data_IF_443920230650
#
_entry.id   IF_443920230650
#
_cell.length_a   1.000
_cell.length_b   1.000
_cell.length_c   1.000
_cell.angle_alpha   90.00
_cell.angle_beta   90.00
_cell.angle_gamma   90.00
#
_symmetry.space_group_name_H-M   'P 1'
#
loop_
_entity.id
_entity.type
_entity.pdbx_description
1 polymer ?
#
# COMPACT_ATOMS: atom_id res chain seq x y z
N UNK A 1 -39.43 16.48 -11.54
CA UNK A 1 -38.74 16.75 -10.56
C UNK A 1 -37.39 15.49 -10.93
N UNK A 2 -36.20 16.06 -11.98
CA UNK A 2 -35.51 15.39 -12.17
C UNK A 2 -34.77 14.76 -10.73
N UNK A 3 -34.54 14.04 -10.48
CA UNK A 3 -33.65 13.39 -9.45
C UNK A 3 -32.20 13.76 -9.48
N UNK A 4 -31.74 14.53 -9.01
CA UNK A 4 -30.11 15.26 -9.46
C UNK A 4 -29.24 13.27 -9.04
N UNK A 5 -28.89 12.96 -9.94
CA UNK A 5 -28.00 11.94 -10.17
C UNK A 5 -26.93 12.48 -9.49
N UNK A 6 -26.35 12.42 -8.29
CA UNK A 6 -25.38 12.75 -6.98
C UNK A 6 -24.48 11.63 -7.31
N UNK A 7 -25.17 10.42 -7.45
CA UNK A 7 -24.25 8.94 -7.05
C UNK A 7 -22.94 9.11 -8.06
N UNK A 8 -23.12 9.58 -9.01
CA UNK A 8 -21.88 8.90 -10.58
C UNK A 8 -20.89 10.09 -9.62
N UNK A 9 -20.82 11.21 -8.95
CA UNK A 9 -19.86 11.82 -9.06
C UNK A 9 -19.17 11.80 -7.49
N UNK A 10 -19.93 11.23 -6.79
CA UNK A 10 -19.38 10.37 -5.31
C UNK A 10 -18.42 9.41 -5.45
N UNK A 11 -19.06 8.73 -6.37
CA UNK A 11 -17.99 7.35 -6.92
C UNK A 11 -17.13 7.78 -7.66
N UNK A 12 -16.95 8.74 -8.06
CA UNK A 12 -15.82 8.73 -8.82
C UNK A 12 -14.96 9.97 -7.68
N UNK A 13 -15.43 10.51 -7.00
CA UNK A 13 -14.56 11.27 -5.93
C UNK A 13 -13.74 10.15 -5.12
N UNK A 14 -14.93 9.28 -4.44
CA UNK A 14 -13.95 8.29 -3.16
C UNK A 14 -12.83 7.42 -4.03
N UNK A 15 -13.08 7.04 -5.56
CA UNK A 15 -12.67 5.98 -6.30
C UNK A 15 -10.98 6.88 -6.26
N UNK A 16 -11.00 8.13 -6.73
CA UNK A 16 -9.57 9.20 -6.25
C UNK A 16 -8.95 9.26 -5.31
N UNK A 17 -10.06 9.30 -4.01
CA UNK A 17 -9.42 9.40 -2.82
C UNK A 17 -8.77 8.28 -2.46
N UNK A 18 -9.24 6.76 -2.39
CA UNK A 18 -8.80 5.65 -2.22
C UNK A 18 -7.69 5.38 -2.98
N UNK A 19 -7.41 5.67 -4.55
CA UNK A 19 -6.09 5.51 -5.12
C UNK A 19 -5.12 6.63 -4.61
N UNK A 20 -5.46 7.94 -4.04
CA UNK A 20 -4.38 9.10 -3.97
C UNK A 20 -4.04 8.71 -2.48
N UNK A 21 -4.50 7.94 -1.52
CA UNK A 21 -4.49 7.61 -0.59
C UNK A 21 -3.48 6.09 -0.49
N UNK A 22 -3.88 5.50 -1.03
CA UNK A 22 -3.23 3.73 -1.03
C UNK A 22 -1.71 4.27 -1.88
N UNK A 23 -1.46 5.00 -3.02
CA UNK A 23 -0.46 5.51 -3.58
C UNK A 23 0.67 6.08 -2.90
N UNK A 24 0.04 7.00 -2.04
CA UNK A 24 0.88 7.88 -0.71
C UNK A 24 0.97 6.69 0.07
N UNK A 25 0.43 5.40 0.30
CA UNK A 25 0.79 4.82 1.74
C UNK A 25 2.07 3.84 0.60
N UNK A 26 2.05 3.63 -0.64
CA UNK A 26 3.08 2.52 -1.16
C UNK A 26 4.21 3.60 -1.19
N UNK A 27 4.08 4.66 -1.54
CA UNK A 27 5.16 5.52 -1.93
C UNK A 27 6.18 5.87 -0.91
N UNK A 28 5.38 5.85 0.50
CA UNK A 28 6.14 5.98 1.88
C UNK A 28 6.76 4.44 2.01
N UNK A 29 5.73 2.93 1.87
CA UNK A 29 6.43 1.80 1.79
C UNK A 29 7.55 1.73 1.49
N UNK A 30 7.50 1.97 -0.32
CA UNK A 30 8.81 1.72 -1.11
C UNK A 30 9.92 2.70 -0.81
N UNK A 31 9.81 3.70 -0.53
CA UNK A 31 10.92 4.75 0.21
C UNK A 31 11.63 4.12 1.24
N UNK A 32 13.02 3.50 0.73
CA UNK A 32 13.81 3.31 1.81
C UNK A 32 13.99 4.14 3.18
N UNK A 33 13.47 5.92 2.53
CA UNK A 33 13.15 6.56 3.97
C UNK A 33 12.24 6.42 4.70
N UNK A 34 11.33 5.91 4.32
CA UNK A 34 10.16 5.89 4.77
C UNK A 34 10.42 4.47 5.82
N UNK A 35 10.66 3.35 5.08
CA UNK A 35 11.67 2.13 6.46
C UNK A 35 12.06 2.48 7.25
N UNK A 36 13.31 3.18 6.91
CA UNK A 36 13.88 3.31 7.63
C UNK A 36 13.66 4.14 8.88
N UNK A 37 12.87 5.35 8.36
CA UNK A 37 12.32 6.22 9.69
C UNK A 37 11.24 5.74 10.60
N UNK A 38 11.04 4.43 10.24
CA UNK A 38 10.03 3.54 10.74
C UNK A 38 10.70 2.59 11.79
N UNK A 39 12.02 2.53 11.93
CA UNK A 39 12.60 1.67 12.40
C UNK A 39 13.64 2.24 13.41
N UNK A 40 13.98 3.42 12.82
CA UNK A 40 15.17 4.63 13.68
C UNK A 40 13.62 4.94 14.91
N UNK A 41 12.64 4.73 14.66
CA UNK A 41 11.61 5.69 15.08
C UNK A 41 10.93 4.76 16.38
N UNK A 42 10.51 3.92 16.07
CA UNK A 42 9.76 2.72 16.40
C UNK A 42 10.53 1.74 17.13
N UNK A 43 11.74 1.39 16.69
CA UNK A 43 13.04 -0.13 16.56
C UNK A 43 12.61 -1.02 15.83
N UNK A 44 13.56 -2.17 15.57
CA UNK A 44 13.18 -2.44 14.50
C UNK A 44 12.07 -3.94 14.43
N UNK A 45 11.47 -4.69 15.60
CA UNK A 45 10.15 -5.22 15.40
C UNK A 45 9.05 -4.37 15.46
N UNK A 46 8.82 -2.92 15.74
CA UNK A 46 7.71 -2.37 15.36
C UNK A 46 7.95 -1.83 14.64
N UNK A 47 9.13 -1.21 13.97
CA UNK A 47 9.10 -0.71 12.47
C UNK A 47 9.00 -1.48 11.69
N UNK A 48 9.12 -2.73 11.67
CA UNK A 48 8.54 -3.42 10.42
C UNK A 48 7.29 -3.52 10.29
N UNK A 49 6.52 -4.09 12.00
CA UNK A 49 5.27 -4.42 11.92
C UNK A 49 4.43 -3.51 11.33
N UNK A 50 5.08 -2.01 11.30
CA UNK A 50 4.35 -0.78 11.47
C UNK A 50 4.35 -1.01 9.42
N UNK A 51 5.10 -0.70 9.11
CA UNK A 51 5.65 -1.03 7.85
C UNK A 51 4.75 -1.85 7.22
N UNK A 52 4.38 -3.42 7.62
CA UNK A 52 3.96 -4.23 6.70
C UNK A 52 2.10 -3.75 7.22
N UNK A 53 1.89 -3.22 7.91
CA UNK A 53 0.36 -2.58 8.64
C UNK A 53 0.58 -1.74 7.37
N UNK A 54 0.78 -0.74 6.83
CA UNK A 54 0.45 0.05 6.51
C UNK A 54 0.68 -0.31 4.95
N UNK A 55 1.08 -1.24 4.17
CA UNK A 55 1.40 -2.21 2.87
C UNK A 55 0.09 -2.89 2.57
N UNK A 56 -0.98 -3.67 4.04
CA UNK A 56 -2.10 -3.98 3.98
C UNK A 56 -3.06 -2.96 3.98
N UNK A 57 -2.58 -1.77 4.45
CA UNK A 57 -4.02 -0.92 4.38
C UNK A 57 -3.92 0.06 3.08
N UNK A 58 -3.18 -0.34 2.55
CA UNK A 58 -2.61 0.25 1.09
C UNK A 58 -3.76 -0.87 0.31
N UNK A 59 -3.78 -2.12 0.14
CA UNK A 59 -4.31 -3.24 -0.25
C UNK A 59 -5.54 -2.89 -0.15
N UNK A 60 -6.35 -2.64 0.98
CA UNK A 60 -7.84 -2.90 1.51
C UNK A 60 -8.10 -1.63 0.90
N UNK A 61 -7.43 -0.05 0.73
CA UNK A 61 -7.97 0.78 0.06
C UNK A 61 -8.15 0.93 -1.36
N UNK A 62 -7.55 -0.03 -1.93
CA UNK A 62 -7.08 -0.16 -3.54
C UNK A 62 -8.42 -1.57 -3.79
N UNK A 63 -8.66 -2.38 -3.03
CA UNK A 63 -9.90 -3.36 -3.08
C UNK A 63 -11.27 -2.80 -2.82
N UNK A 64 -11.26 -1.57 -2.15
CA UNK A 64 -12.61 -0.80 -2.27
C UNK A 64 -13.11 -0.73 -3.18
N UNK A 65 -12.72 0.64 -3.93
CA UNK A 65 -13.32 0.82 -5.48
C UNK A 65 -13.45 -0.62 -6.68
N UNK A 66 -12.19 -1.77 -6.03
CA UNK A 66 -12.54 -2.78 -7.11
C UNK A 66 -13.43 -3.73 -6.88
N UNK A 67 -14.08 -3.93 -5.93
CA UNK A 67 -14.93 -4.45 -5.52
C UNK A 67 -16.62 -4.20 -5.70
N UNK A 68 -16.32 -2.46 -5.48
CA UNK A 68 -17.70 -2.17 -5.40
C UNK A 68 -18.02 -1.44 -7.38
N UNK A 69 -17.06 -2.39 -7.88
CA UNK A 69 -16.94 -2.14 -9.35
C UNK A 69 -16.80 -0.48 -9.75
N UNK A 70 -16.44 0.63 -9.33
CA UNK A 70 -16.02 1.85 -8.99
C UNK A 70 -14.42 2.46 -9.67
N UNK A 71 -13.62 1.34 -9.97
CA UNK A 71 -12.48 1.37 -10.91
C UNK A 71 -12.76 1.49 -12.71
N UNK A 72 -12.50 2.41 -13.23
CA UNK A 72 -11.99 2.12 -14.81
C UNK A 72 -11.55 1.55 -15.29
N UNK A 73 -9.95 1.86 -14.39
CA UNK A 73 -8.95 1.23 -14.93
C UNK A 73 -8.13 0.48 -13.81
N UNK A 74 -8.72 -0.94 -14.07
CA UNK A 74 -8.29 -2.12 -12.86
C UNK A 74 -7.00 -2.59 -13.32
N UNK A 75 -6.23 -2.00 -13.93
CA UNK A 75 -4.97 -2.40 -14.25
C UNK A 75 -3.99 -1.97 -13.44
N UNK A 76 -4.36 -0.26 -13.14
CA UNK A 76 -3.60 0.21 -12.06
C UNK A 76 -3.72 -0.05 -10.46
N UNK A 77 -5.01 -0.48 -10.94
CA UNK A 77 -5.71 -0.93 -9.29
C UNK A 77 -4.80 -2.24 -8.90
N UNK A 78 -5.21 -3.45 -9.42
CA UNK A 78 -4.16 -4.43 -9.32
C UNK A 78 -2.85 -4.32 -9.55
N UNK A 79 -1.87 -3.47 -10.20
CA UNK A 79 -0.41 -3.23 -10.00
C UNK A 79 -0.29 -2.18 -8.38
N UNK A 80 -1.15 -1.63 -8.15
CA UNK A 80 -1.12 -0.86 -6.85
C UNK A 80 -1.27 -2.16 -5.76
N UNK A 81 -1.88 -3.12 -5.63
CA UNK A 81 -1.86 -4.20 -4.92
C UNK A 81 -0.82 -4.74 -4.66
N UNK A 82 -0.35 -5.49 -6.27
CA UNK A 82 1.26 -6.23 -6.08
C UNK A 82 1.90 -5.73 -5.76
N UNK A 83 2.03 -4.18 -5.82
CA UNK A 83 3.43 -3.01 -5.11
C UNK A 83 3.04 -3.80 -3.52
N UNK A 84 2.11 -3.36 -3.47
CA UNK A 84 1.67 -3.37 -2.07
C UNK A 84 2.50 -4.71 -1.37
N UNK A 85 1.73 -5.73 -1.98
CA UNK A 85 2.28 -7.19 -1.61
C UNK A 85 3.65 -7.03 -1.04
N UNK A 86 4.63 -7.01 -2.25
CA UNK A 86 6.17 -6.73 -2.35
C UNK A 86 6.53 -6.01 -1.02
N UNK A 87 6.06 -4.80 -0.90
CA UNK A 87 6.17 -3.88 0.43
C UNK A 87 6.03 -4.43 1.66
N UNK A 88 5.00 -5.39 1.70
CA UNK A 88 4.25 -6.15 2.83
C UNK A 88 5.64 -6.94 3.55
N UNK A 89 5.77 -8.17 1.83
CA UNK A 89 6.95 -8.54 2.49
C UNK A 89 8.79 -8.33 2.17
N UNK A 90 8.85 -7.22 1.65
CA UNK A 90 10.03 -6.50 2.04
C UNK A 90 10.82 -7.28 3.26
N UNK A 91 10.69 -6.78 4.16
CA UNK A 91 11.55 -7.08 5.37
C UNK A 91 11.98 -8.44 5.76
N UNK A 92 11.10 -9.25 5.14
CA UNK A 92 11.04 -11.26 5.16
C UNK A 92 12.14 -11.00 4.29
N UNK A 93 12.14 -10.52 2.60
CA UNK A 93 12.99 -10.29 1.91
C UNK A 93 14.80 -9.69 2.90
N UNK A 94 14.55 -8.73 3.48
CA UNK A 94 15.60 -7.75 4.05
C UNK A 94 16.45 -8.89 5.15
N UNK A 95 15.46 -9.49 6.06
CA UNK A 95 15.79 -10.71 7.14
C UNK A 95 16.90 -11.26 6.25
N UNK A 96 15.87 -12.48 5.57
CA UNK A 96 16.51 -13.46 4.98
C UNK A 96 17.69 -12.94 4.25
N UNK A 97 18.57 -12.13 3.33
CA UNK A 97 19.29 -11.93 2.73
C UNK A 97 20.61 -11.66 3.47
N UNK A 98 20.22 -10.90 4.92
CA UNK A 98 21.04 -10.82 5.84
C UNK A 98 22.02 -12.33 6.44
N UNK A 99 20.95 -13.09 6.66
CA UNK A 99 21.76 -14.84 7.26
C UNK A 99 22.02 -15.18 5.69
N UNK A 100 22.26 -14.54 4.46
CA UNK A 100 22.75 -14.89 3.64
C UNK A 100 24.42 -14.48 3.38
N UNK A 101 24.36 -13.28 3.97
CA UNK A 101 25.70 -12.58 3.88
C UNK A 101 26.82 -12.98 4.98
N UNK A 102 25.84 -13.22 6.14
CA UNK A 102 26.14 -13.92 7.82
C UNK A 102 27.18 -15.15 7.02
N UNK A 103 26.90 -15.77 6.45
CA UNK A 103 27.07 -16.94 5.82
C UNK A 103 28.47 -17.25 5.18
N UNK A 104 28.39 -16.05 3.90
CA UNK A 104 29.68 -16.39 3.14
C UNK A 104 30.46 -15.44 3.28
N UNK A 105 30.68 -14.58 4.96
CA UNK A 105 31.49 -14.45 5.46
C UNK A 105 32.04 -15.50 6.26
#
# INVERSE_FOLDING_TARGET
MKSIEWWPKIKIFINSVCFALSLLLLLYNISIVGFFYLLVTYGESQGTMIYSLLSVAGILLVMIPLVFRMAEKKFYHFALIGLHFLAAFLPILMKNMNGVFDRLL
#
